data_IF_677959861832
#
_entry.id   IF_677959861832
#
_cell.length_a   1.000
_cell.length_b   1.000
_cell.length_c   1.000
_cell.angle_alpha   90.00
_cell.angle_beta   90.00
_cell.angle_gamma   90.00
#
_symmetry.space_group_name_H-M   'P 1'
#
loop_
_entity.id
_entity.type
_entity.pdbx_description
1 polymer ?
#
# COMPACT_ATOMS: atom_id res chain seq x y z
N UNK A 1 15.43 -12.54 -3.20
CA UNK A 1 15.49 -12.30 -4.78
C UNK A 1 15.73 -11.33 -5.20
N UNK A 2 15.68 -11.07 -7.05
CA UNK A 2 16.12 -9.77 -8.24
C UNK A 2 14.32 -10.23 -8.56
N UNK A 3 14.06 -8.81 -8.79
CA UNK A 3 12.80 -8.69 -9.44
C UNK A 3 13.18 -7.67 -10.48
N UNK A 4 12.50 -7.62 -11.49
CA UNK A 4 12.55 -6.46 -12.85
C UNK A 4 11.56 -5.76 -12.98
N UNK A 5 10.68 -6.68 -12.53
CA UNK A 5 9.48 -5.80 -12.85
C UNK A 5 8.57 -5.73 -11.02
N UNK A 6 7.21 -4.60 -11.61
CA UNK A 6 6.31 -4.74 -10.19
C UNK A 6 5.07 -3.90 -10.82
N UNK A 7 4.10 -5.32 -10.36
CA UNK A 7 2.66 -4.61 -10.85
C UNK A 7 1.86 -3.47 -10.02
N UNK A 8 2.09 -2.63 -9.94
CA UNK A 8 1.08 -1.09 -9.42
C UNK A 8 -0.47 -1.80 -9.90
N UNK A 9 -1.06 -1.09 -8.65
CA UNK A 9 -2.67 -1.40 -7.76
C UNK A 9 -3.05 0.43 -7.79
N UNK A 10 -4.36 0.44 -8.63
CA UNK A 10 -4.74 2.12 -8.26
C UNK A 10 -5.32 1.97 -6.68
N UNK A 11 -5.68 0.82 -5.91
CA UNK A 11 -5.77 0.27 -4.48
C UNK A 11 -4.84 0.34 -3.50
N UNK A 12 -3.78 1.19 -3.91
CA UNK A 12 -2.75 1.40 -3.23
C UNK A 12 -1.67 0.49 -2.64
N UNK A 13 -1.10 0.00 -3.06
CA UNK A 13 -0.31 -1.41 -3.54
C UNK A 13 0.52 -1.80 -4.45
N UNK A 14 1.76 -1.80 -4.28
CA UNK A 14 2.31 -2.96 -5.19
C UNK A 14 2.70 -4.32 -5.00
N UNK A 15 3.48 -4.88 -6.00
CA UNK A 15 3.31 -6.24 -5.59
C UNK A 15 5.14 -6.78 -6.39
N UNK A 16 5.77 -7.05 -6.05
CA UNK A 16 7.07 -7.42 -6.80
C UNK A 16 7.06 -8.71 -8.13
N UNK A 17 6.98 -8.37 -9.26
CA UNK A 17 6.73 -9.52 -10.36
C UNK A 17 5.12 -9.03 -10.76
N UNK A 18 4.85 -9.77 -11.37
CA UNK A 18 3.52 -9.78 -12.67
C UNK A 18 2.33 -10.40 -11.40
N UNK A 19 1.30 -10.15 -11.72
CA UNK A 19 0.12 -10.33 -11.01
C UNK A 19 -1.10 -9.72 -11.90
N UNK A 20 -2.27 -10.52 -12.31
CA UNK A 20 -3.59 -9.94 -12.60
C UNK A 20 -4.82 -9.81 -11.20
N UNK A 21 -3.85 -9.98 -9.94
CA UNK A 21 -4.52 -9.50 -8.78
C UNK A 21 -4.93 -7.72 -9.24
N UNK A 22 -6.36 -7.52 -8.84
CA UNK A 22 -6.98 -6.39 -8.62
C UNK A 22 -7.26 -5.73 -7.35
N UNK A 23 -6.91 -6.78 -6.02
CA UNK A 23 -8.05 -6.96 -5.17
C UNK A 23 -7.67 -4.82 -4.22
N UNK A 24 -9.11 -4.77 -4.19
CA UNK A 24 -9.45 -3.44 -3.52
C UNK A 24 -9.80 -3.90 -2.16
N UNK A 25 -9.90 -4.80 -1.44
CA UNK A 25 -10.88 -5.43 -0.59
C UNK A 25 -9.33 -5.70 0.01
N UNK A 26 -8.96 -5.20 1.49
CA UNK A 26 -7.96 -5.03 2.05
C UNK A 26 -8.30 -6.18 3.68
N UNK A 27 -6.86 -6.84 3.56
CA UNK A 27 -6.76 -7.77 4.32
C UNK A 27 -5.99 -7.57 5.28
N UNK A 28 -5.76 -8.07 6.58
CA UNK A 28 -4.45 -8.56 7.44
C UNK A 28 -3.20 -8.88 6.42
N UNK A 29 -2.12 -8.54 7.18
CA UNK A 29 -0.87 -9.03 6.20
C UNK A 29 0.35 -9.80 7.34
N UNK A 30 0.61 -10.67 7.10
CA UNK A 30 0.91 -11.33 5.76
C UNK A 30 -0.82 -12.08 5.91
N UNK A 31 -1.35 -12.22 4.15
CA UNK A 31 -2.69 -12.96 4.27
C UNK A 31 -2.65 -13.40 2.17
N UNK A 32 -3.77 -14.46 1.99
CA UNK A 32 -3.87 -14.69 0.92
C UNK A 32 -4.98 -13.47 -0.01
N UNK A 33 -5.17 -12.42 0.74
CA UNK A 33 -6.19 -11.55 0.07
C UNK A 33 -5.35 -10.22 -1.06
N UNK A 34 -4.30 -10.61 -0.43
CA UNK A 34 -3.45 -9.63 -1.51
C UNK A 34 -2.68 -10.99 -2.80
N UNK A 35 -1.65 -10.25 -3.71
CA UNK A 35 -0.48 -10.90 -4.42
C UNK A 35 0.44 -11.59 -3.33
N UNK A 36 1.08 -12.32 -3.76
CA UNK A 36 2.28 -12.40 -2.73
C UNK A 36 3.51 -11.41 -3.09
N UNK A 37 4.51 -11.10 -2.44
CA UNK A 37 5.24 -10.02 -2.52
C UNK A 37 4.89 -8.45 -2.56
N UNK A 38 3.63 -8.75 -1.65
CA UNK A 38 3.24 -7.00 -1.70
C UNK A 38 3.66 -5.93 -0.56
N UNK A 39 3.54 -5.05 -1.12
CA UNK A 39 3.60 -4.06 -0.51
C UNK A 39 2.58 -3.14 -0.26
N UNK A 40 1.64 -2.81 0.85
CA UNK A 40 0.34 -1.99 1.04
C UNK A 40 1.06 -0.78 1.55
N UNK A 41 0.69 0.69 0.77
CA UNK A 41 1.46 1.13 1.32
C UNK A 41 -0.12 2.44 1.84
N UNK A 42 -1.15 2.17 1.11
CA UNK A 42 -2.64 2.19 1.87
C UNK A 42 -3.81 1.38 0.94
N UNK A 43 -3.59 0.13 1.35
CA UNK A 43 -4.58 -0.81 0.61
C UNK A 43 -5.92 -0.43 1.23
N UNK A 44 -6.63 -0.05 0.38
CA UNK A 44 -8.12 0.61 0.59
C UNK A 44 -8.72 0.33 -0.85
N UNK A 45 -10.38 -0.09 -1.09
CA UNK A 45 -11.10 0.40 -2.13
C UNK A 45 -10.83 2.22 -2.73
N UNK A 46 -10.30 2.06 -3.72
CA UNK A 46 -9.57 3.50 -3.92
C UNK A 46 -10.55 4.08 -5.67
N UNK A 47 -10.56 5.35 -5.75
CA UNK A 47 -11.11 5.84 -7.00
C UNK A 47 -9.60 6.82 -7.57
N UNK A 48 -9.47 6.25 -8.89
CA UNK A 48 -8.12 6.89 -9.38
C UNK A 48 -8.64 7.36 -11.02
N UNK A 49 -7.84 8.07 -11.63
CA UNK A 49 -7.54 8.14 -13.25
C UNK A 49 -9.06 9.04 -13.61
N UNK A 50 -9.28 10.17 -12.62
CA UNK A 50 -9.82 11.00 -13.72
C UNK A 50 -9.38 12.29 -12.52
N UNK A 51 -9.90 13.46 -13.73
CA UNK A 51 -9.95 14.74 -12.64
C UNK A 51 -10.47 15.00 -11.63
N UNK A 52 -11.37 14.43 -11.24
CA UNK A 52 -11.98 14.24 -9.82
C UNK A 52 -11.50 12.88 -8.82
N UNK A 53 -10.80 12.67 -9.47
CA UNK A 53 -10.37 11.13 -8.34
C UNK A 53 -8.09 11.07 -8.23
N UNK A 54 -7.87 12.13 -8.78
CA UNK A 54 -6.47 12.11 -9.53
C UNK A 54 -6.11 11.13 -10.10
N UNK A 55 -4.52 10.29 -9.65
CA UNK A 55 -4.25 9.16 -10.85
C UNK A 55 -2.88 8.82 -9.91
N UNK A 56 -2.29 7.38 -10.57
CA UNK A 56 -1.10 6.82 -9.96
C UNK A 56 -0.17 7.04 -11.18
N UNK A 57 0.82 7.54 -10.60
CA UNK A 57 2.31 8.30 -11.27
C UNK A 57 3.43 7.37 -10.84
N UNK A 58 4.28 6.92 -11.81
CA UNK A 58 5.97 6.16 -11.52
C UNK A 58 7.04 7.28 -12.09
N UNK A 59 7.89 7.36 -11.39
CA UNK A 59 9.57 8.17 -11.78
C UNK A 59 9.95 7.41 -11.16
N UNK A 60 11.04 7.17 -12.67
CA UNK A 60 12.47 6.56 -12.07
C UNK A 60 13.84 7.59 -12.30
N UNK A 61 14.40 7.76 -11.55
CA UNK A 61 15.68 8.64 -10.90
C UNK A 61 16.86 7.45 -10.79
N UNK A 62 17.16 7.58 -12.18
CA UNK A 62 19.05 6.73 -12.31
C UNK A 62 20.52 6.95 -11.68
N UNK A 63 20.04 8.53 -11.48
CA UNK A 63 21.34 8.91 -10.63
C UNK A 63 21.21 8.53 -9.16
N UNK A 64 19.71 8.56 -9.02
CA UNK A 64 19.75 8.53 -7.23
C UNK A 64 19.54 7.06 -7.18
N UNK A 65 19.30 6.47 -8.17
CA UNK A 65 18.56 4.79 -7.81
C UNK A 65 17.85 4.45 -7.55
N UNK A 66 16.62 4.93 -7.41
CA UNK A 66 15.31 5.20 -6.85
C UNK A 66 14.20 5.10 -7.89
N UNK A 67 12.97 4.23 -7.55
CA UNK A 67 11.92 3.99 -8.36
C UNK A 67 11.04 4.76 -7.64
N UNK A 68 9.72 5.30 -7.83
CA UNK A 68 8.67 5.95 -7.06
C UNK A 68 7.09 5.76 -7.79
N UNK A 69 6.46 5.02 -6.94
CA UNK A 69 5.32 5.03 -7.66
C UNK A 69 4.40 5.75 -6.22
N UNK A 70 3.44 7.04 -6.93
CA UNK A 70 2.50 8.09 -6.27
C UNK A 70 1.34 7.53 -6.61
N UNK A 71 0.59 8.14 -5.66
CA UNK A 71 -0.92 7.45 -5.88
C UNK A 71 -1.10 9.33 -5.40
N UNK A 72 -1.92 10.20 -6.57
CA UNK A 72 -1.71 11.20 -6.14
C UNK A 72 -3.73 12.07 -6.47
N UNK A 73 -3.72 12.26 -5.00
CA UNK A 73 -4.91 12.99 -4.83
C UNK A 73 -5.85 12.30 -5.58
N UNK A 74 -5.78 10.50 -4.91
CA UNK A 74 -6.63 9.59 -5.39
C UNK A 74 -7.99 9.83 -3.91
N UNK A 75 -9.35 9.31 -4.37
CA UNK A 75 -10.23 9.82 -3.31
C UNK A 75 -10.64 7.70 -3.03
N UNK A 76 -10.90 8.00 -1.18
CA UNK A 76 -11.35 6.67 -0.81
C UNK A 76 -12.86 6.30 -1.70
N UNK A 77 -13.19 5.44 -1.77
CA UNK A 77 -14.51 4.70 -2.43
C UNK A 77 -15.90 5.04 -1.71
N UNK A 78 -16.11 5.25 -0.54
CA UNK A 78 -17.24 4.84 0.28
C UNK A 78 -17.64 6.43 0.75
N UNK A 79 -16.15 7.54 1.14
CA UNK A 79 -16.35 8.74 1.84
C UNK A 79 -15.85 9.70 1.00
N UNK A 80 -15.33 9.15 -0.38
CA UNK A 80 -14.15 10.35 -0.73
C UNK A 80 -13.59 11.33 -0.48
N UNK A 81 -12.88 10.98 0.67
CA UNK A 81 -11.71 11.46 1.02
C UNK A 81 -10.33 11.64 0.09
N UNK A 82 -9.68 12.59 0.04
CA UNK A 82 -8.63 12.57 -0.72
C UNK A 82 -7.50 12.20 0.18
N UNK A 83 -6.30 11.05 -0.71
CA UNK A 83 -4.88 10.75 -0.31
C UNK A 83 -4.26 10.80 -0.98
N UNK A 84 -2.78 11.23 -0.61
CA UNK A 84 -1.95 11.36 -1.22
C UNK A 84 -1.14 10.80 -0.53
N UNK A 85 -0.08 9.90 -1.17
CA UNK A 85 1.41 8.97 -0.78
C UNK A 85 1.87 8.21 -1.64
N UNK A 86 3.33 8.00 -1.17
CA UNK A 86 3.99 7.13 -2.50
C UNK A 86 4.83 6.16 -1.29
N UNK A 87 5.01 5.08 -2.24
CA UNK A 87 6.37 4.03 -2.31
C UNK A 87 7.41 4.61 -2.95
N UNK A 88 8.91 4.82 -2.37
CA UNK A 88 10.07 4.69 -2.53
C UNK A 88 10.83 3.48 -2.48
N UNK A 89 11.29 2.75 -3.68
CA UNK A 89 12.22 1.59 -3.87
C UNK A 89 13.64 2.17 -4.14
N UNK A 90 15.02 1.94 -3.13
CA UNK A 90 16.11 1.91 -3.46
C UNK A 90 16.74 0.65 -4.57
N UNK A 91 17.43 1.35 -5.41
CA UNK A 91 18.76 0.63 -6.03
C UNK A 91 19.61 -0.02 -4.68
N UNK A 92 19.64 -1.16 -4.70
CA UNK A 92 20.57 -2.02 -3.50
C UNK A 92 21.69 -1.42 -3.72
N UNK A 93 22.56 -1.14 -4.93
CA UNK A 93 23.81 -0.39 -4.44
C UNK A 93 24.12 1.05 -3.60
N UNK A 94 23.12 1.35 -3.76
CA UNK A 94 22.82 2.99 -3.26
C UNK A 94 22.25 2.95 -1.89
N UNK A 95 21.30 2.16 -1.23
CA UNK A 95 20.81 2.20 -0.24
C UNK A 95 20.46 0.48 0.06
N UNK A 96 20.93 -0.17 1.40
CA UNK A 96 21.03 -1.53 1.40
C UNK A 96 21.12 -1.64 2.51
N UNK A 97 19.49 -2.71 3.09
CA UNK A 97 18.83 -3.52 4.21
C UNK A 97 20.28 -3.95 4.61
N UNK A 98 20.77 -5.00 6.06
CA UNK A 98 21.32 -5.42 6.78
C UNK A 98 21.20 -7.03 6.02
N UNK A 99 20.35 -7.24 5.34
CA UNK A 99 20.03 -8.26 4.78
C UNK A 99 20.11 -8.28 3.19
N UNK A 100 20.64 -7.18 2.42
CA UNK A 100 21.04 -7.03 1.47
C UNK A 100 19.74 -6.29 0.17
N UNK A 101 18.67 -6.63 0.71
CA UNK A 101 17.83 -5.97 -0.17
C UNK A 101 17.95 -4.38 -0.25
N UNK A 102 17.17 -3.57 -0.97
CA UNK A 102 16.75 -2.05 -1.04
C UNK A 102 16.18 -1.83 0.36
N UNK A 103 16.24 -1.00 0.39
CA UNK A 103 15.08 0.24 0.87
C UNK A 103 13.96 0.35 0.41
N UNK A 104 13.13 0.22 1.65
CA UNK A 104 11.65 0.67 0.76
C UNK A 104 11.25 1.95 1.67
N UNK A 105 10.61 3.29 1.30
CA UNK A 105 10.32 3.93 1.94
C UNK A 105 8.92 4.84 1.32
N UNK A 106 7.43 3.95 2.40
CA UNK A 106 6.77 5.04 2.34
C UNK A 106 6.11 5.96 2.56
N UNK A 107 6.05 7.10 2.00
CA UNK A 107 5.43 8.71 2.49
C UNK A 107 3.57 8.58 2.64
N UNK A 108 3.33 9.65 3.20
CA UNK A 108 2.12 10.10 2.80
C UNK A 108 2.40 11.61 3.30
N UNK A 109 1.53 12.39 1.95
CA UNK A 109 1.35 13.59 2.28
C UNK A 109 0.25 13.82 3.12
N UNK A 110 -0.88 13.05 2.41
CA UNK A 110 -2.05 13.65 2.72
C UNK A 110 -2.62 12.01 3.56
N UNK A 111 -3.00 11.85 4.79
CA UNK A 111 -3.43 10.57 5.26
C UNK A 111 -4.71 11.18 5.88
N UNK A 112 -5.96 10.22 5.30
CA UNK A 112 -6.87 10.98 6.38
C UNK A 112 -7.50 9.49 6.80
N UNK A 113 -7.35 8.14 6.06
CA UNK A 113 -8.15 7.29 5.93
C UNK A 113 -9.19 7.10 7.12
N UNK A 114 -10.31 7.52 6.26
CA UNK A 114 -11.53 7.63 6.87
C UNK A 114 -12.69 6.93 6.77
N UNK A 115 -12.31 6.34 5.54
CA UNK A 115 -13.10 5.12 4.79
C UNK A 115 -13.27 3.83 6.00
N UNK A 116 -14.60 3.81 6.35
CA UNK A 116 -15.08 2.78 7.22
C UNK A 116 -15.74 1.73 6.21
N UNK A 117 -15.88 1.51 5.06
CA UNK A 117 -17.40 0.94 4.17
C UNK A 117 -16.54 -0.84 4.06
N UNK A 118 -17.70 -1.32 3.92
CA UNK A 118 -17.43 -2.80 3.79
C UNK A 118 -18.55 -2.91 2.71
N UNK A 119 -18.11 -4.40 2.34
CA UNK A 119 -19.39 -5.50 1.69
C UNK A 119 -19.49 -6.26 2.33
N UNK A 120 -21.20 -6.47 2.23
CA UNK A 120 -22.02 -7.28 2.89
C UNK A 120 -21.77 -8.61 2.38
N UNK A 121 -21.45 -9.56 3.26
CA UNK A 121 -21.36 -11.62 2.73
C UNK A 121 -23.48 -11.36 2.38
N UNK A 122 -23.40 -11.67 1.19
CA UNK A 122 -24.92 -12.08 0.73
C UNK A 122 -26.01 -11.44 0.97
N UNK A 123 -27.19 -11.74 1.80
CA UNK A 123 -27.97 -10.86 2.24
C UNK A 123 -27.88 -10.46 4.08
N UNK A 124 -27.03 -10.50 3.98
CA UNK A 124 -26.25 -10.43 5.83
C UNK A 124 -26.12 -8.55 5.56
N UNK A 125 -26.52 -7.62 4.87
CA UNK A 125 -25.90 -6.43 5.73
C UNK A 125 -25.51 -6.29 6.78
N UNK A 126 -24.13 -5.81 7.29
CA UNK A 126 -23.53 -5.58 8.43
C UNK A 126 -22.21 -6.31 8.83
N UNK A 127 -22.10 -7.44 8.21
CA UNK A 127 -21.13 -8.11 8.00
C UNK A 127 -19.81 -7.84 7.11
N UNK A 128 -19.21 -7.18 7.77
CA UNK A 128 -17.31 -7.02 7.02
C UNK A 128 -17.07 -7.92 6.44
N UNK A 129 -16.56 -8.24 5.15
CA UNK A 129 -15.93 -9.23 4.41
C UNK A 129 -14.52 -8.59 4.31
N UNK A 130 -14.18 -7.93 4.47
CA UNK A 130 -12.39 -7.24 4.29
C UNK A 130 -11.90 -5.84 5.44
N UNK A 131 -11.07 -5.49 5.48
CA UNK A 131 -10.94 -3.85 6.75
C UNK A 131 -11.34 -2.83 6.02
N UNK A 132 -12.26 -2.28 7.10
CA UNK A 132 -12.85 -0.75 7.23
C UNK A 132 -11.73 0.40 6.83
N UNK A 133 -10.64 0.00 7.13
CA UNK A 133 -9.48 1.07 6.71
C UNK A 133 -8.42 0.40 6.21
N UNK A 134 -7.62 1.05 6.00
CA UNK A 134 -6.83 0.99 4.97
C UNK A 134 -5.64 -0.23 5.73
N UNK A 135 -5.00 -1.11 4.54
CA UNK A 135 -3.90 -1.72 5.52
C UNK A 135 -2.69 -1.43 4.80
N UNK A 136 -1.47 -1.15 5.85
CA UNK A 136 -0.44 -0.73 5.66
C UNK A 136 0.54 -1.48 5.71
N UNK A 137 1.54 -2.22 5.27
CA UNK A 137 2.66 -3.22 5.93
C UNK A 137 3.52 -4.20 4.34
N UNK A 138 4.05 -4.72 4.52
CA UNK A 138 4.61 -5.87 3.45
C UNK A 138 4.58 -7.07 3.85
N UNK A 139 4.54 -7.92 3.02
CA UNK A 139 4.60 -9.76 2.68
C UNK A 139 5.81 -9.94 2.23
N UNK A 140 6.56 -11.08 2.35
CA UNK A 140 7.52 -12.19 1.78
C UNK A 140 6.86 -12.10 0.21
N UNK A 141 7.40 -13.08 -1.05
CA UNK A 141 7.49 -13.32 -1.98
C UNK A 141 5.97 -15.23 -1.69
N UNK A 142 6.16 -15.32 -0.81
CA UNK A 142 5.44 -16.78 -0.29
C UNK A 142 3.70 -16.07 0.67
N UNK A 143 3.69 -15.18 0.94
CA UNK A 143 2.48 -14.05 1.57
C UNK A 143 2.38 -15.02 2.76
N UNK A 144 3.56 -15.75 3.51
CA UNK A 144 3.25 -16.29 4.66
C UNK A 144 4.06 -15.49 5.69
N UNK A 145 5.01 -15.16 5.50
CA UNK A 145 6.24 -13.51 6.47
C UNK A 145 5.51 -12.38 5.87
N UNK A 146 4.97 -11.31 7.22
CA UNK A 146 4.85 -10.36 6.36
C UNK A 146 4.95 -9.06 7.94
N UNK A 147 5.21 -7.64 7.90
CA UNK A 147 5.35 -6.78 8.71
C UNK A 147 3.79 -5.93 8.40
N UNK A 148 3.14 -6.21 9.23
CA UNK A 148 1.65 -5.05 9.14
C UNK A 148 1.60 -4.28 10.34
N UNK A 149 1.97 -3.21 9.67
CA UNK A 149 2.43 -1.68 10.27
C UNK A 149 0.85 -1.32 10.96
N UNK A 150 -0.37 -1.32 10.15
CA UNK A 150 -1.67 -1.23 10.79
C UNK A 150 -2.90 -1.99 9.85
N UNK A 151 -3.57 -2.58 10.18
CA UNK A 151 -5.17 -2.91 9.58
C UNK A 151 -6.23 -2.55 10.49
N UNK A 152 -7.48 -2.16 9.98
CA UNK A 152 -8.43 -1.64 10.48
C UNK A 152 -7.98 -0.13 11.22
N UNK A 153 -7.20 0.49 11.73
CA UNK A 153 -6.54 1.65 12.73
C UNK A 153 -6.19 1.22 13.78
N UNK A 154 -5.91 -0.63 13.51
CA UNK A 154 -5.02 -1.32 14.81
C UNK A 154 -3.67 -1.43 14.41
N UNK A 155 -2.98 -0.58 15.66
CA UNK A 155 -1.43 -0.29 15.76
C UNK A 155 -0.71 -1.22 16.48
N UNK A 156 0.25 -2.24 16.38
CA UNK A 156 1.13 -2.09 17.49
C UNK A 156 1.32 -0.97 18.50
N UNK A 157 1.85 -1.56 19.32
CA UNK A 157 1.89 -0.85 20.79
C UNK A 157 3.16 0.01 20.54
N UNK A 158 4.19 -0.14 19.92
CA UNK A 158 5.43 0.40 19.64
C UNK A 158 5.19 1.48 18.17
N UNK A 159 4.36 1.23 17.70
CA UNK A 159 3.95 1.98 16.28
C UNK A 159 3.26 3.48 16.62
N UNK A 160 4.10 4.32 15.55
CA UNK A 160 3.02 5.86 15.71
C UNK A 160 1.82 5.47 14.86
N UNK A 161 0.97 5.85 15.15
CA UNK A 161 -0.13 6.53 14.66
C UNK A 161 0.40 7.25 13.11
N UNK A 162 0.00 6.68 11.84
CA UNK A 162 0.19 7.69 10.51
C UNK A 162 -0.65 8.77 10.43
N UNK A 163 -0.07 9.76 10.08
CA UNK A 163 -1.24 11.20 9.80
C UNK A 163 -0.25 11.75 8.51
N UNK A 164 -0.66 13.05 8.20
CA UNK A 164 -0.09 13.82 7.43
C UNK A 164 1.23 13.68 7.75
N UNK A 165 1.84 14.26 6.33
CA UNK A 165 3.42 14.19 6.43
C UNK A 165 4.48 13.31 7.16
N UNK A 166 4.32 12.25 7.51
CA UNK A 166 4.67 11.07 7.72
C UNK A 166 5.38 10.02 6.99
N UNK A 167 6.91 9.34 7.03
CA UNK A 167 7.11 8.57 6.48
C UNK A 167 7.40 7.71 7.18
N UNK A 168 7.68 5.83 6.74
CA UNK A 168 7.77 4.78 7.04
C UNK A 168 9.23 4.62 6.26
N UNK A 169 10.15 4.10 7.36
CA UNK A 169 11.54 3.38 6.44
C UNK A 169 11.27 2.06 6.52
N UNK A 170 11.39 1.10 6.00
CA UNK A 170 11.92 -0.66 5.58
C UNK A 170 12.94 -0.57 5.53
N UNK A 171 14.04 -1.15 6.86
CA UNK A 171 15.20 -1.45 6.73
C UNK A 171 15.61 -2.86 6.63
#
# INVERSE_FOLDING_TARGET
ETYNEISVCSNGWISFGETDMESFRNYPLPGPGGPPGMVAVFWDDLKAGSSSTGGVYTYYNNSEGIFIVEWSNVKTFFDNTNESFQIILYDTPIEQTATGDGEIKLQYKDFNNTSYGYYPVGNNAGTPVHGQYCTVGIENHEGTVGLEYTYNNIYPEAAMVLQDQRALLIT
#
